data_IF_250991150687
#
_entry.id   IF_250991150687
#
_cell.length_a   1.000
_cell.length_b   1.000
_cell.length_c   1.000
_cell.angle_alpha   90.00
_cell.angle_beta   90.00
_cell.angle_gamma   90.00
#
_symmetry.space_group_name_H-M   'P 1'
#
loop_
_entity.id
_entity.type
_entity.pdbx_description
1 polymer ?
#
# COMPACT_ATOMS: atom_id res chain seq x y z
N UNK A 1 9.36 -22.36 -41.68
CA UNK A 1 8.65 -21.50 -41.12
C UNK A 1 8.81 -19.77 -41.59
N UNK A 2 7.56 -19.22 -42.00
CA UNK A 2 7.80 -17.74 -42.05
C UNK A 2 8.41 -16.78 -41.18
N UNK A 3 8.98 -15.71 -41.09
CA UNK A 3 9.97 -15.11 -40.23
C UNK A 3 8.57 -15.14 -38.92
N UNK A 4 7.38 -14.16 -40.05
CA UNK A 4 6.12 -13.57 -39.45
C UNK A 4 5.48 -15.09 -38.14
N UNK A 5 5.40 -16.16 -38.51
CA UNK A 5 5.18 -16.88 -38.04
C UNK A 5 5.92 -17.75 -36.80
N UNK A 6 7.46 -17.34 -36.90
CA UNK A 6 8.14 -17.67 -35.86
C UNK A 6 8.12 -16.44 -34.51
N UNK A 7 7.66 -15.26 -35.22
CA UNK A 7 7.50 -14.12 -34.13
C UNK A 7 5.93 -14.51 -33.49
N UNK A 8 4.82 -14.84 -34.26
CA UNK A 8 3.73 -14.85 -33.55
C UNK A 8 3.75 -16.23 -32.34
N UNK A 9 4.08 -17.41 -33.43
CA UNK A 9 5.03 -18.17 -32.02
C UNK A 9 5.75 -17.62 -30.97
N UNK A 10 6.78 -17.34 -30.77
CA UNK A 10 7.40 -16.86 -29.83
C UNK A 10 6.41 -15.44 -29.35
N UNK A 11 5.19 -14.62 -29.97
CA UNK A 11 4.65 -14.28 -29.07
C UNK A 11 3.51 -14.94 -27.78
N UNK A 12 2.86 -15.90 -28.61
CA UNK A 12 2.13 -16.76 -27.96
C UNK A 12 3.25 -17.22 -26.88
N UNK A 13 4.33 -18.10 -27.42
CA UNK A 13 4.86 -18.72 -26.28
C UNK A 13 5.30 -17.76 -25.06
N UNK A 14 5.98 -16.33 -25.40
CA UNK A 14 5.77 -15.30 -23.98
C UNK A 14 4.66 -14.73 -23.47
N UNK A 15 2.99 -14.84 -24.14
CA UNK A 15 2.00 -14.75 -23.46
C UNK A 15 1.52 -15.88 -22.67
N UNK A 16 1.31 -17.35 -23.17
CA UNK A 16 1.40 -18.49 -21.95
C UNK A 16 2.39 -18.32 -20.91
N UNK A 17 3.44 -18.35 -21.31
CA UNK A 17 4.35 -18.65 -19.96
C UNK A 17 4.66 -17.06 -18.82
N UNK A 18 3.97 -16.06 -19.32
CA UNK A 18 3.62 -14.73 -18.01
C UNK A 18 2.26 -15.03 -17.61
N UNK A 19 1.57 -15.97 -17.73
CA UNK A 19 -0.16 -15.43 -17.75
C UNK A 19 -0.08 -16.55 -16.60
N UNK A 20 0.21 -16.61 -15.38
CA UNK A 20 0.70 -16.57 -14.16
C UNK A 20 -0.89 -16.43 -13.45
N UNK A 21 -1.88 -17.55 -13.09
CA UNK A 21 -3.27 -16.75 -12.71
C UNK A 21 -2.74 -16.55 -11.58
N UNK A 22 -3.46 -15.64 -10.80
CA UNK A 22 -3.52 -15.34 -9.31
C UNK A 22 -3.80 -16.39 -8.49
N UNK A 23 -3.19 -17.11 -7.48
CA UNK A 23 -3.48 -17.89 -6.31
C UNK A 23 -4.89 -18.01 -6.37
N UNK A 24 -5.52 -18.81 -5.79
CA UNK A 24 -6.56 -18.80 -5.28
C UNK A 24 -6.82 -18.38 -4.01
N UNK A 25 -7.97 -17.92 -3.74
CA UNK A 25 -8.41 -16.66 -2.41
C UNK A 25 -7.07 -16.19 -1.88
N UNK A 26 -6.41 -15.43 -2.68
CA UNK A 26 -5.52 -13.95 -2.38
C UNK A 26 -6.48 -12.92 -2.88
N UNK A 27 -7.59 -12.78 -3.67
CA UNK A 27 -8.74 -11.72 -3.84
C UNK A 27 -9.64 -12.39 -2.96
N UNK A 28 -10.51 -11.49 -2.29
CA UNK A 28 -11.24 -11.90 -1.00
C UNK A 28 -12.21 -10.11 -1.45
N UNK A 29 -13.03 -10.18 -0.70
CA UNK A 29 -14.16 -9.12 -0.22
C UNK A 29 -14.85 -10.03 0.70
N UNK A 30 -14.42 -9.18 2.63
CA UNK A 30 -15.40 -10.05 3.32
C UNK A 30 -17.03 -9.52 3.37
N UNK A 31 -17.80 -10.03 3.88
CA UNK A 31 -19.17 -9.74 4.36
C UNK A 31 -19.09 -8.05 5.35
N UNK A 32 -20.27 -7.99 5.08
CA UNK A 32 -20.15 -6.62 6.33
C UNK A 32 -20.52 -6.59 7.50
N UNK A 33 -19.10 -5.89 8.47
CA UNK A 33 -19.59 -6.16 9.97
C UNK A 33 -19.77 -4.82 10.44
N UNK A 34 -20.88 -4.92 11.76
CA UNK A 34 -20.85 -3.73 12.16
C UNK A 34 -19.29 -3.79 13.27
N UNK A 35 -18.80 -2.41 13.79
CA UNK A 35 -18.34 -1.98 14.43
C UNK A 35 -18.25 -1.08 15.97
N UNK A 36 -17.92 -1.26 16.97
CA UNK A 36 -18.23 -0.42 17.79
C UNK A 36 -17.65 1.49 17.75
N UNK A 37 -16.46 0.58 17.01
CA UNK A 37 -15.59 2.05 17.00
C UNK A 37 -14.45 1.82 16.28
N UNK A 38 -14.15 2.60 15.24
CA UNK A 38 -12.55 2.74 14.42
C UNK A 38 -11.84 3.96 14.70
N UNK A 39 -10.50 3.72 15.62
CA UNK A 39 -9.83 4.94 15.97
C UNK A 39 -8.84 5.29 14.04
N UNK A 40 -9.06 6.75 14.21
CA UNK A 40 -8.14 7.40 12.84
C UNK A 40 -6.62 7.92 13.60
N UNK A 41 -5.97 6.97 13.18
CA UNK A 41 -4.59 7.80 13.14
C UNK A 41 -3.71 8.24 12.12
N UNK A 42 -2.92 9.26 12.16
CA UNK A 42 -2.14 9.65 11.21
C UNK A 42 -0.88 10.32 11.71
N UNK A 43 0.11 10.06 10.53
CA UNK A 43 1.69 10.87 10.73
C UNK A 43 1.56 12.13 10.19
N UNK A 44 1.99 13.26 9.97
CA UNK A 44 1.67 14.14 9.49
C UNK A 44 3.52 14.68 9.89
N UNK A 45 4.30 15.27 8.51
CA UNK A 45 5.10 16.20 8.15
C UNK A 45 4.86 17.37 7.21
N UNK A 46 5.07 18.51 7.93
CA UNK A 46 4.46 19.74 6.99
C UNK A 46 5.18 20.63 7.45
N UNK A 47 4.95 22.04 7.14
CA UNK A 47 5.71 23.14 7.69
C UNK A 47 4.48 24.09 8.22
N UNK A 48 5.42 24.47 9.09
CA UNK A 48 4.82 25.83 10.09
C UNK A 48 5.93 26.98 10.68
N UNK A 49 5.39 28.15 9.99
CA UNK A 49 6.08 29.54 10.06
C UNK A 49 7.61 29.12 9.87
N UNK A 50 7.85 28.36 8.87
CA UNK A 50 8.92 28.30 8.13
C UNK A 50 9.85 27.09 8.74
N UNK A 51 9.09 26.12 9.74
CA UNK A 51 9.72 24.94 9.95
C UNK A 51 9.02 23.80 9.81
N UNK A 52 10.21 22.62 9.89
CA UNK A 52 8.86 21.37 9.99
C UNK A 52 8.97 20.38 11.17
N UNK A 53 7.45 20.46 10.92
CA UNK A 53 6.56 19.82 12.53
C UNK A 53 6.68 18.19 11.92
N UNK A 54 6.81 17.24 13.06
CA UNK A 54 6.26 16.24 12.99
C UNK A 54 5.21 15.58 14.14
N UNK A 55 4.24 14.85 13.55
CA UNK A 55 2.94 14.40 14.15
C UNK A 55 3.34 12.73 13.62
N UNK A 56 3.43 12.15 14.93
CA UNK A 56 3.83 10.80 15.27
C UNK A 56 2.64 10.15 15.66
N UNK A 57 1.64 9.28 15.15
CA UNK A 57 0.68 8.51 16.13
C UNK A 57 0.63 6.98 15.81
N UNK A 58 1.20 6.34 14.75
CA UNK A 58 0.41 5.16 14.01
C UNK A 58 1.78 3.97 14.74
N UNK A 59 3.01 4.03 14.75
CA UNK A 59 3.48 3.04 15.74
C UNK A 59 3.42 2.71 17.16
N UNK A 60 3.41 3.84 17.99
CA UNK A 60 2.37 3.60 18.99
C UNK A 60 1.20 2.96 19.35
N UNK A 61 0.41 3.02 18.25
CA UNK A 61 -0.29 1.88 18.13
C UNK A 61 0.04 0.52 17.89
N UNK A 62 0.71 0.12 16.62
CA UNK A 62 1.08 -0.48 16.64
C UNK A 62 1.84 -1.85 17.61
N UNK A 63 2.38 -0.66 18.26
CA UNK A 63 3.52 -1.50 19.61
C UNK A 63 2.49 -1.67 20.88
N UNK A 64 0.77 -0.81 21.31
CA UNK A 64 0.01 -1.02 21.58
C UNK A 64 -1.01 -2.49 21.22
N UNK A 65 -0.85 -3.19 20.40
CA UNK A 65 -1.35 -4.00 19.49
C UNK A 65 -0.57 -5.27 19.94
N UNK A 66 0.82 -5.31 19.56
CA UNK A 66 1.96 -5.96 19.70
C UNK A 66 1.79 -6.45 21.28
N UNK A 67 1.50 -5.34 22.39
CA UNK A 67 2.20 -5.75 23.64
C UNK A 67 1.02 -6.70 24.27
N UNK A 68 -0.38 -5.90 23.58
CA UNK A 68 -1.72 -6.79 24.21
C UNK A 68 -2.00 -7.93 23.26
N UNK A 69 -1.09 -8.61 22.60
CA UNK A 69 -1.57 -9.64 22.07
C UNK A 69 -1.36 -11.09 23.19
N UNK A 70 -2.07 -11.73 23.10
CA UNK A 70 -2.45 -13.28 24.36
C UNK A 70 -2.22 -14.34 23.79
N UNK A 71 -2.41 -14.84 22.16
CA UNK A 71 -2.54 -15.94 21.55
C UNK A 71 -1.33 -16.01 20.47
N UNK A 72 -1.40 -14.23 19.66
CA UNK A 72 -0.90 -14.39 18.62
C UNK A 72 -0.16 -12.66 18.24
N UNK A 73 0.40 -12.59 17.37
CA UNK A 73 0.69 -10.98 16.95
C UNK A 73 0.78 -11.73 15.54
N UNK A 74 0.04 -10.82 14.59
CA UNK A 74 0.58 -11.29 13.02
C UNK A 74 0.54 -9.93 12.47
N UNK A 75 2.16 -9.40 11.67
CA UNK A 75 2.34 -8.40 10.47
C UNK A 75 2.10 -9.34 9.23
N UNK A 76 1.65 -8.35 7.95
CA UNK A 76 1.60 -8.68 6.84
C UNK A 76 1.96 -7.36 6.29
N UNK A 77 3.65 -6.91 6.03
CA UNK A 77 4.10 -5.34 5.80
C UNK A 77 4.94 -5.85 4.43
N UNK A 78 5.04 -4.63 3.98
CA UNK A 78 5.60 -4.53 2.35
C UNK A 78 7.18 -4.12 3.54
N UNK A 79 7.39 -3.46 3.82
CA UNK A 79 9.12 -3.08 3.88
C UNK A 79 8.87 -2.69 5.51
N UNK A 80 9.96 -3.52 6.39
CA UNK A 80 10.41 -3.99 7.77
C UNK A 80 11.88 -4.06 7.62
N UNK A 81 12.88 -2.86 7.23
CA UNK A 81 14.19 -2.46 7.44
C UNK A 81 14.94 -1.73 6.95
N UNK A 82 15.92 -0.80 8.06
CA UNK A 82 16.81 0.64 8.27
C UNK A 82 17.09 0.55 6.53
N UNK A 83 17.35 0.12 5.67
CA UNK A 83 17.96 0.57 4.39
C UNK A 83 17.91 1.85 4.19
N UNK A 84 18.72 2.59 3.15
CA UNK A 84 18.04 4.07 2.50
C UNK A 84 19.08 4.08 1.33
N UNK A 85 18.07 4.74 0.72
CA UNK A 85 18.67 5.31 -0.48
C UNK A 85 19.72 6.20 -0.55
N UNK A 86 20.25 6.13 -1.87
CA UNK A 86 21.29 6.98 -1.90
C UNK A 86 21.13 8.90 -1.64
N UNK A 87 21.84 8.87 -0.54
CA UNK A 87 22.28 10.40 0.13
C UNK A 87 20.60 10.74 0.85
N UNK A 88 20.03 9.89 1.56
CA UNK A 88 18.49 10.10 1.99
C UNK A 88 19.22 10.33 3.34
N UNK A 89 20.52 9.47 3.98
CA UNK A 89 20.51 10.07 5.48
C UNK A 89 20.84 11.29 5.73
N UNK A 90 21.61 12.21 4.91
CA UNK A 90 22.01 13.21 5.23
C UNK A 90 20.84 14.52 4.64
N UNK A 91 19.64 14.34 3.99
CA UNK A 91 18.46 15.07 3.51
C UNK A 91 17.55 15.13 5.03
N UNK A 92 17.09 13.59 5.27
CA UNK A 92 15.81 13.08 6.11
C UNK A 92 16.47 13.50 6.99
N UNK A 93 17.46 12.31 7.74
CA UNK A 93 17.63 12.54 9.00
C UNK A 93 16.77 11.29 8.94
N UNK A 94 16.50 9.78 9.57
CA UNK A 94 15.62 9.41 9.34
C UNK A 94 15.79 8.24 10.64
N UNK A 95 14.58 7.91 11.23
CA UNK A 95 14.84 7.30 12.75
C UNK A 95 14.82 5.35 11.97
N UNK A 96 15.30 4.55 12.90
CA UNK A 96 15.27 3.41 13.01
C UNK A 96 14.24 2.62 13.32
N UNK A 97 13.23 2.74 12.58
CA UNK A 97 11.82 2.22 12.79
C UNK A 97 11.41 0.61 12.99
N UNK A 98 12.29 0.10 12.07
CA UNK A 98 12.45 -1.09 12.29
C UNK A 98 13.06 -2.20 12.83
N UNK A 99 14.32 -1.31 13.11
CA UNK A 99 15.37 -1.72 14.78
C UNK A 99 13.96 -1.42 15.53
N UNK A 100 14.07 -0.63 16.71
CA UNK A 100 13.09 -0.03 17.10
C UNK A 100 11.85 -1.29 17.44
N UNK A 101 11.05 -1.35 16.41
CA UNK A 101 10.10 -2.57 16.05
C UNK A 101 10.78 -3.54 16.31
N UNK A 102 11.50 -4.28 16.21
CA UNK A 102 12.20 -5.74 16.00
C UNK A 102 12.66 -5.48 17.49
N UNK A 103 13.38 -4.88 18.28
CA UNK A 103 13.47 -4.75 19.62
C UNK A 103 12.16 -5.06 20.17
N UNK A 104 11.36 -4.39 20.50
CA UNK A 104 9.63 -4.61 21.04
C UNK A 104 9.12 -5.89 20.76
N UNK A 105 9.55 -6.19 19.63
CA UNK A 105 8.79 -7.85 19.39
C UNK A 105 9.94 -8.77 20.18
N UNK A 106 11.45 -8.89 20.28
CA UNK A 106 12.01 -9.36 20.93
C UNK A 106 11.96 -9.28 22.87
N UNK A 107 11.85 -8.10 22.93
CA UNK A 107 11.24 -7.87 24.36
C UNK A 107 9.88 -8.91 24.97
N UNK A 108 8.54 -8.33 23.59
CA UNK A 108 7.30 -9.35 24.00
C UNK A 108 7.74 -10.50 24.19
N UNK A 109 8.43 -11.39 22.93
CA UNK A 109 9.14 -12.46 22.97
C UNK A 109 9.52 -13.66 23.97
N UNK A 110 10.76 -12.47 24.85
CA UNK A 110 10.66 -12.96 25.93
C UNK A 110 10.05 -12.55 27.19
N UNK A 111 9.29 -11.46 27.36
CA UNK A 111 8.27 -11.42 28.49
C UNK A 111 7.78 -12.78 28.51
N UNK A 112 6.39 -13.00 27.28
CA UNK A 112 5.34 -13.34 26.92
C UNK A 112 5.63 -14.93 25.79
N UNK A 113 6.58 -15.93 25.96
CA UNK A 113 6.95 -16.86 25.06
C UNK A 113 6.11 -18.17 24.42
N UNK A 114 4.98 -17.97 24.85
CA UNK A 114 3.92 -18.45 24.45
C UNK A 114 2.68 -17.55 23.33
N UNK A 115 3.36 -16.71 22.97
CA UNK A 115 2.71 -15.39 22.38
C UNK A 115 2.96 -15.92 20.70
N UNK A 116 2.20 -16.67 19.45
CA UNK A 116 2.97 -16.49 18.86
C UNK A 116 2.82 -15.55 17.75
N UNK A 117 4.13 -15.43 17.29
CA UNK A 117 4.54 -13.76 16.46
C UNK A 117 4.69 -14.63 14.94
N UNK A 118 3.77 -14.11 13.80
CA UNK A 118 4.11 -14.20 12.50
C UNK A 118 4.49 -12.98 11.66
N UNK A 119 5.48 -12.85 10.90
CA UNK A 119 6.04 -11.81 9.86
C UNK A 119 5.48 -12.46 8.52
N UNK A 120 4.68 -11.59 7.91
CA UNK A 120 4.75 -12.02 6.34
C UNK A 120 5.38 -11.03 5.51
N UNK A 121 6.49 -10.73 5.01
CA UNK A 121 7.32 -9.75 4.46
C UNK A 121 7.05 -9.84 3.12
N UNK A 122 7.66 -8.84 2.20
CA UNK A 122 8.01 -8.55 0.33
C UNK A 122 9.73 -9.01 0.40
N UNK A 123 9.58 -9.53 -0.29
CA UNK A 123 11.43 -9.86 -1.27
C UNK A 123 12.05 -8.86 -1.10
N UNK A 124 11.92 -7.55 -0.87
CA UNK A 124 12.42 -6.58 -1.08
C UNK A 124 13.16 -6.27 -0.23
N UNK A 125 13.17 -7.03 1.72
CA UNK A 125 13.43 -6.67 2.62
C UNK A 125 15.00 -8.27 2.55
N UNK A 126 15.20 -8.71 1.57
CA UNK A 126 16.37 -9.23 1.18
C UNK A 126 17.01 -9.30 0.31
N UNK A 127 16.61 -8.02 -0.47
CA UNK A 127 16.86 -7.65 -2.16
C UNK A 127 16.75 -8.56 -3.37
N UNK A 128 15.46 -8.78 -2.85
CA UNK A 128 15.23 -9.54 -3.89
C UNK A 128 15.71 -11.68 -3.34
N UNK A 129 16.05 -11.79 -2.39
CA UNK A 129 16.89 -13.36 -2.18
C UNK A 129 18.20 -13.09 -2.16
N UNK A 130 19.15 -12.04 -2.19
CA UNK A 130 20.26 -11.65 -2.42
C UNK A 130 21.17 -12.05 -1.24
N UNK A 131 21.08 -11.20 -0.07
CA UNK A 131 21.36 -11.32 1.19
C UNK A 131 20.38 -12.05 1.95
N UNK A 132 20.38 -12.33 3.40
CA UNK A 132 20.11 -12.66 4.91
C UNK A 132 20.07 -11.14 5.58
N UNK A 133 18.67 -10.40 5.65
CA UNK A 133 18.09 -9.68 6.78
C UNK A 133 18.75 -9.41 7.88
N UNK A 134 19.74 -9.20 8.39
CA UNK A 134 20.02 -9.79 10.32
C UNK A 134 19.45 -9.52 11.18
N UNK A 135 18.23 -8.88 11.16
CA UNK A 135 16.81 -7.98 12.04
C UNK A 135 16.33 -9.05 11.95
N UNK A 136 16.09 -9.39 10.86
CA UNK A 136 14.96 -10.15 10.52
C UNK A 136 15.32 -12.14 11.18
N UNK A 137 17.16 -11.96 11.12
CA UNK A 137 17.23 -13.20 11.64
C UNK A 137 17.44 -13.98 13.28
N UNK A 138 17.85 -12.48 13.40
CA UNK A 138 17.44 -12.38 14.87
C UNK A 138 16.40 -12.50 15.42
N UNK A 139 15.18 -11.92 15.09
CA UNK A 139 13.67 -12.35 15.30
C UNK A 139 13.56 -13.77 15.29
N UNK A 140 14.09 -14.64 13.85
CA UNK A 140 14.14 -16.17 13.65
C UNK A 140 14.14 -16.85 14.77
N UNK A 141 15.82 -16.63 15.48
CA UNK A 141 16.11 -17.03 16.39
C UNK A 141 15.58 -16.66 17.93
N UNK A 142 14.66 -15.89 17.85
CA UNK A 142 14.08 -15.79 19.02
C UNK A 142 12.39 -16.76 19.39
N UNK A 143 12.36 -17.18 17.70
CA UNK A 143 11.20 -17.98 17.64
C UNK A 143 9.91 -17.33 16.65
N UNK A 144 10.30 -16.62 16.11
CA UNK A 144 9.22 -15.73 15.15
C UNK A 144 9.10 -16.10 13.93
N UNK A 145 7.77 -16.63 13.67
CA UNK A 145 7.72 -17.04 12.24
C UNK A 145 7.68 -16.47 11.05
N UNK A 146 8.79 -16.11 10.02
CA UNK A 146 8.99 -15.03 8.91
C UNK A 146 8.61 -16.00 8.04
N UNK A 147 8.08 -15.30 6.94
CA UNK A 147 7.87 -15.65 5.57
C UNK A 147 8.20 -14.69 4.79
N UNK A 148 8.84 -14.85 3.34
CA UNK A 148 8.97 -13.92 2.25
C UNK A 148 7.91 -14.25 1.52
N UNK A 149 7.08 -13.24 0.91
CA UNK A 149 6.06 -13.94 -0.02
C UNK A 149 6.98 -13.88 -1.71
N UNK A 150 6.72 -15.21 -2.07
CA UNK A 150 7.27 -15.67 -3.53
C UNK A 150 6.67 -14.75 -4.20
N UNK A 151 7.37 -13.46 -4.55
CA UNK A 151 6.73 -12.95 -5.64
C UNK A 151 6.60 -13.65 -7.61
N UNK A 152 7.06 -14.56 -7.74
CA UNK A 152 7.30 -15.62 -9.03
C UNK A 152 5.71 -16.18 -8.61
N UNK A 153 4.92 -15.85 -7.85
CA UNK A 153 3.58 -16.43 -7.58
C UNK A 153 2.54 -15.05 -8.04
N UNK A 154 3.25 -14.07 -8.11
CA UNK A 154 2.03 -13.27 -8.35
C UNK A 154 2.40 -13.17 -10.08
N UNK A 155 1.12 -12.48 -10.59
CA UNK A 155 0.65 -12.19 -12.00
C UNK A 155 2.37 -10.99 -12.34
N UNK A 156 2.40 -11.10 -13.43
CA UNK A 156 3.95 -10.27 -14.29
C UNK A 156 2.92 -9.14 -14.79
N UNK A 157 3.19 -8.24 -14.23
CA UNK A 157 3.15 -6.41 -14.74
C UNK A 157 2.84 -6.17 -16.45
N UNK A 158 4.11 -6.87 -16.73
CA UNK A 158 5.55 -5.76 -17.81
C UNK A 158 5.61 -7.57 -18.65
N UNK A 159 4.80 -7.96 -19.42
CA UNK A 159 4.67 -9.27 -19.76
C UNK A 159 6.15 -9.18 -21.30
N UNK A 160 6.62 -8.43 -21.94
CA UNK A 160 7.06 -8.24 -22.67
C UNK A 160 8.60 -8.47 -21.69
N UNK A 161 8.96 -7.93 -20.84
CA UNK A 161 10.26 -8.57 -19.81
C UNK A 161 9.81 -9.37 -18.62
N UNK A 162 9.32 -9.44 -17.74
CA UNK A 162 8.91 -10.93 -17.48
C UNK A 162 8.93 -12.26 -17.87
N UNK A 163 7.86 -12.35 -19.26
CA UNK A 163 8.39 -13.71 -20.07
C UNK A 163 9.88 -14.09 -20.42
N UNK A 164 10.83 -13.36 -20.98
CA UNK A 164 12.11 -13.58 -21.06
C UNK A 164 12.67 -13.90 -19.81
N UNK A 165 12.65 -12.88 -18.65
CA UNK A 165 13.15 -13.51 -17.42
C UNK A 165 12.52 -14.50 -17.12
N UNK A 166 11.57 -15.03 -16.95
CA UNK A 166 10.92 -16.54 -16.40
C UNK A 166 11.81 -17.17 -17.46
N UNK A 167 12.11 -17.13 -18.63
CA UNK A 167 13.01 -18.69 -19.40
C UNK A 167 14.20 -18.34 -19.17
N UNK A 168 15.02 -17.26 -18.92
CA UNK A 168 16.15 -17.20 -19.38
C UNK A 168 16.86 -17.22 -18.18
N UNK A 169 16.28 -16.62 -17.09
CA UNK A 169 16.82 -16.23 -15.70
C UNK A 169 16.47 -16.58 -14.60
N UNK A 170 14.94 -16.65 -14.34
CA UNK A 170 14.32 -17.48 -13.36
C UNK A 170 14.64 -19.07 -12.98
N UNK A 171 15.06 -19.95 -14.18
CA UNK A 171 15.13 -20.98 -13.59
C UNK A 171 16.58 -21.33 -12.90
N UNK A 172 17.64 -20.66 -13.27
CA UNK A 172 18.78 -20.59 -12.08
C UNK A 172 18.95 -20.09 -11.05
N UNK A 173 17.66 -19.78 -10.10
CA UNK A 173 17.38 -19.48 -8.86
C UNK A 173 18.35 -17.62 -8.60
N UNK A 174 18.71 -17.58 -7.37
CA UNK A 174 19.41 -16.32 -7.14
C UNK A 174 20.04 -17.03 -5.56
N UNK A 175 21.65 -17.29 -5.84
CA UNK A 175 22.45 -18.14 -4.80
C UNK A 175 22.63 -16.90 -3.63
N UNK A 176 21.87 -16.93 -2.61
CA UNK A 176 21.61 -15.73 -1.37
C UNK A 176 23.46 -15.77 -1.08
N UNK A 177 23.64 -14.90 -0.29
CA UNK A 177 24.83 -14.18 -0.07
C UNK A 177 26.07 -14.73 -0.64
N UNK A 178 25.99 -14.49 -2.30
CA UNK A 178 26.98 -14.43 -3.37
C UNK A 178 27.04 -13.19 -3.87
N UNK A 179 26.46 -12.25 -3.32
CA UNK A 179 26.52 -10.75 -4.10
C UNK A 179 28.38 -10.63 -4.47
N UNK A 180 28.46 -9.94 -5.87
CA UNK A 180 29.36 -9.42 -5.84
C UNK A 180 29.23 -7.65 -6.20
N UNK A 181 28.41 -7.76 -6.67
CA UNK A 181 27.48 -6.07 -7.44
C UNK A 181 27.23 -5.12 -6.33
N UNK A 182 27.60 -3.88 -5.87
CA UNK A 182 26.95 -3.12 -5.13
C UNK A 182 25.51 -2.83 -5.13
N UNK A 183 24.69 -2.76 -4.25
CA UNK A 183 23.39 -2.47 -4.01
C UNK A 183 23.19 -1.14 -5.10
N UNK A 184 21.89 -0.88 -5.76
CA UNK A 184 21.55 0.24 -6.97
C UNK A 184 20.93 1.04 -6.19
N UNK A 185 19.88 0.09 -5.27
CA UNK A 185 19.07 1.13 -4.36
C UNK A 185 19.35 1.65 -3.06
N UNK A 186 19.73 1.01 -2.32
CA UNK A 186 20.21 1.25 -1.19
C UNK A 186 22.03 1.36 -0.83
N UNK A 187 21.94 1.80 0.05
CA UNK A 187 23.56 2.36 0.79
C UNK A 187 23.78 1.37 1.96
N UNK A 188 24.88 0.75 2.09
CA UNK A 188 25.40 0.48 3.31
C UNK A 188 24.71 -1.35 3.63
N UNK A 189 24.27 -1.95 2.45
CA UNK A 189 23.82 -3.22 2.13
C UNK A 189 24.81 -4.09 1.50
N UNK A 190 24.86 -5.15 2.10
CA UNK A 190 25.58 -6.31 1.67
C UNK A 190 25.15 -6.08 0.04
N UNK A 191 26.43 -6.56 -0.46
CA UNK A 191 26.14 -6.90 -2.52
C UNK A 191 25.35 -7.99 -2.24
N UNK A 192 24.60 -7.69 -4.15
CA UNK A 192 23.71 -8.27 -4.59
C UNK A 192 24.01 -8.75 -5.84
N UNK A 193 23.73 -9.56 -6.27
CA UNK A 193 23.72 -10.08 -7.46
C UNK A 193 22.79 -9.77 -8.97
N UNK A 194 23.39 -10.02 -9.89
CA UNK A 194 22.45 -9.47 -10.67
C UNK A 194 21.32 -10.04 -11.23
N UNK A 195 21.30 -11.61 -10.77
CA UNK A 195 19.87 -11.90 -10.80
C UNK A 195 19.02 -11.35 -10.05
N UNK A 196 19.07 -10.94 -8.98
CA UNK A 196 18.35 -10.22 -7.75
C UNK A 196 17.87 -8.71 -8.40
N UNK A 197 18.82 -8.21 -8.90
CA UNK A 197 18.53 -6.97 -9.96
C UNK A 197 17.68 -7.09 -10.96
N UNK A 198 17.35 -8.09 -11.18
CA UNK A 198 16.64 -8.30 -12.79
C UNK A 198 15.58 -9.12 -12.12
N UNK A 199 15.51 -9.76 -10.86
CA UNK A 199 14.36 -10.08 -10.39
C UNK A 199 13.65 -9.01 -9.62
N UNK A 200 14.40 -7.87 -9.43
CA UNK A 200 13.57 -6.50 -8.88
C UNK A 200 12.69 -6.00 -9.82
N UNK A 201 13.61 -5.89 -11.58
CA UNK A 201 12.99 -5.21 -12.67
C UNK A 201 11.34 -5.99 -12.57
N UNK A 202 10.91 -6.69 -12.72
CA UNK A 202 9.30 -7.49 -12.48
C UNK A 202 8.37 -6.53 -11.86
N UNK A 203 9.13 -5.48 -10.56
CA UNK A 203 8.54 -4.79 -10.04
C UNK A 203 7.19 -5.22 -9.80
N UNK A 204 7.22 -6.25 -8.76
CA UNK A 204 5.99 -6.64 -8.33
C UNK A 204 6.00 -6.64 -6.74
N UNK A 205 5.27 -6.43 -5.70
CA UNK A 205 5.28 -6.70 -4.60
C UNK A 205 4.37 -7.58 -3.83
N UNK A 206 4.65 -8.16 -2.37
CA UNK A 206 3.78 -7.83 -1.24
C UNK A 206 3.35 -6.46 -0.85
N UNK A 207 2.54 -5.69 -0.63
CA UNK A 207 2.42 -4.18 -0.38
C UNK A 207 1.28 -4.15 0.30
N UNK A 208 0.92 -5.45 1.04
CA UNK A 208 -0.26 -5.08 2.50
C UNK A 208 0.28 -4.51 3.64
N UNK A 209 -0.39 -3.77 4.23
CA UNK A 209 0.07 -3.18 5.73
C UNK A 209 -1.26 -3.60 6.79
N UNK A 210 -1.07 -4.47 7.11
CA UNK A 210 -1.82 -5.24 8.42
C UNK A 210 -1.24 -5.24 9.07
N UNK A 211 -1.60 -4.87 10.84
CA UNK A 211 -0.72 -5.43 11.64
C UNK A 211 -2.14 -5.68 12.80
N UNK A 212 -2.06 -7.14 13.96
CA UNK A 212 -3.11 -7.69 13.98
C UNK A 212 -2.54 -8.57 15.49
N UNK A 213 -3.76 -8.58 16.66
CA UNK A 213 -3.65 -9.86 17.07
C UNK A 213 -5.05 -10.52 16.90
N UNK A 214 -5.27 -11.16 18.22
CA UNK A 214 -6.43 -11.96 18.38
C UNK A 214 -7.93 -11.22 18.75
N UNK A 215 -7.88 -9.72 18.74
CA UNK A 215 -8.98 -9.00 19.48
C UNK A 215 -8.63 -7.67 18.38
N UNK A 216 -7.65 -6.76 18.05
CA UNK A 216 -7.86 -5.78 16.99
C UNK A 216 -6.79 -5.94 15.62
N UNK A 217 -6.88 -5.31 15.24
CA UNK A 217 -6.44 -4.74 13.48
C UNK A 217 -6.22 -3.68 13.28
N UNK A 218 -5.32 -3.60 12.66
CA UNK A 218 -5.06 -2.00 12.26
C UNK A 218 -4.61 -1.91 10.76
N UNK A 219 -5.50 -1.15 9.65
CA UNK A 219 -4.70 -1.01 8.35
C UNK A 219 -4.15 0.31 8.32
N UNK A 220 -3.27 0.17 7.47
CA UNK A 220 -2.37 1.81 7.72
C UNK A 220 -2.03 1.73 6.17
N UNK A 221 -1.44 2.68 5.84
CA UNK A 221 -0.21 3.01 5.04
C UNK A 221 1.24 2.81 5.13
N UNK A 222 1.43 2.75 6.43
CA UNK A 222 2.70 2.96 6.74
C UNK A 222 3.50 2.11 6.57
N UNK A 223 5.12 1.79 6.56
CA UNK A 223 5.99 0.57 6.96
C UNK A 223 6.88 1.09 7.84
N UNK A 224 7.35 -0.07 8.78
CA UNK A 224 8.43 0.20 9.59
C UNK A 224 9.75 -0.17 9.01
N UNK A 225 9.94 1.12 8.52
CA UNK A 225 11.16 1.27 7.70
C UNK A 225 11.68 2.95 8.01
N UNK A 226 13.22 2.90 7.96
CA UNK A 226 13.96 4.02 8.31
C UNK A 226 13.37 5.24 7.07
N UNK A 227 13.78 4.66 6.06
CA UNK A 227 13.13 5.94 5.19
C UNK A 227 11.69 6.78 4.96
N UNK A 228 11.14 5.89 5.16
CA UNK A 228 9.64 6.03 5.68
C UNK A 228 9.06 6.91 7.16
N UNK A 229 10.38 6.90 7.77
CA UNK A 229 10.08 7.00 9.38
C UNK A 229 9.04 8.49 9.22
N UNK A 230 9.56 9.61 8.10
CA UNK A 230 9.58 10.79 8.41
C UNK A 230 7.97 11.20 7.23
N UNK A 231 7.41 10.17 7.13
CA UNK A 231 6.56 10.25 5.65
C UNK A 231 4.76 10.47 6.47
N UNK A 232 4.41 11.23 5.81
CA UNK A 232 3.01 11.13 5.97
C UNK A 232 2.31 9.91 6.20
N UNK A 233 1.30 9.51 6.92
CA UNK A 233 0.43 7.76 6.57
C UNK A 233 -0.96 8.14 7.59
N UNK A 234 -1.68 7.51 7.44
CA UNK A 234 -2.91 7.19 7.66
C UNK A 234 -3.29 5.91 8.64
N UNK A 235 -3.45 5.62 9.67
CA UNK A 235 -4.22 4.30 9.60
C UNK A 235 -5.77 4.13 10.76
N UNK A 236 -6.10 2.93 10.74
CA UNK A 236 -7.18 2.54 10.97
C UNK A 236 -7.24 1.77 11.57
N UNK A 237 -7.79 1.13 13.22
CA UNK A 237 -7.67 1.05 14.47
C UNK A 237 -8.71 -0.14 14.67
N UNK A 238 -9.10 -1.02 14.86
CA UNK A 238 -10.52 -1.22 15.13
C UNK A 238 -10.82 -2.25 15.99
N UNK A 239 -11.43 -2.77 16.66
CA UNK A 239 -12.26 -4.37 16.98
C UNK A 239 -13.37 -4.66 16.50
N UNK A 240 -13.79 -6.01 15.59
CA UNK A 240 -14.78 -5.89 15.22
C UNK A 240 -14.72 -7.88 14.52
N UNK A 241 -16.00 -8.46 14.58
CA UNK A 241 -16.00 -9.77 14.04
C UNK A 241 -15.59 -9.46 12.71
N UNK A 242 -14.65 -8.96 11.96
CA UNK A 242 -14.38 -8.47 10.67
C UNK A 242 -12.84 -9.44 10.61
N UNK A 243 -11.97 -8.88 11.85
CA UNK A 243 -11.38 -9.37 11.60
C UNK A 243 -10.66 -10.97 11.58
N UNK A 244 -11.42 -11.66 11.93
CA UNK A 244 -11.59 -13.26 11.42
C UNK A 244 -11.59 -13.34 10.07
N UNK A 245 -12.24 -12.97 9.19
CA UNK A 245 -12.17 -13.01 7.79
C UNK A 245 -10.50 -11.95 7.30
N UNK A 246 -10.01 -11.26 7.77
CA UNK A 246 -8.92 -10.67 8.14
C UNK A 246 -8.22 -11.61 8.14
N UNK A 247 -8.07 -12.17 9.34
CA UNK A 247 -6.63 -13.50 9.49
C UNK A 247 -7.01 -14.62 8.35
N UNK A 248 -8.13 -14.97 8.22
CA UNK A 248 -8.17 -16.12 6.96
C UNK A 248 -8.07 -15.39 5.67
N UNK A 249 -8.27 -13.94 5.45
CA UNK A 249 -7.59 -13.28 4.19
C UNK A 249 -5.84 -13.02 4.16
N UNK A 250 -5.60 -13.53 5.36
CA UNK A 250 -3.71 -13.86 4.99
C UNK A 250 -3.26 -15.38 4.94
N UNK A 251 -3.99 -15.72 5.01
CA UNK A 251 -3.66 -17.73 5.27
C UNK A 251 -2.98 -18.03 3.40
N UNK A 252 -3.21 -17.48 2.36
CA UNK A 252 -3.29 -17.44 1.22
C UNK A 252 -1.70 -16.70 0.83
N UNK A 253 -1.96 -15.94 1.69
CA UNK A 253 -0.58 -15.02 1.15
C UNK A 253 0.57 -15.39 1.94
N UNK A 254 0.51 -16.27 3.53
CA UNK A 254 1.32 -17.06 3.72
C UNK A 254 1.53 -18.19 3.15
N UNK A 255 0.83 -18.81 2.32
CA UNK A 255 0.35 -20.43 1.50
C UNK A 255 2.00 -20.12 0.38
N UNK A 256 1.53 -18.88 -0.30
CA UNK A 256 2.69 -18.11 -0.94
C UNK A 256 4.23 -17.89 -0.62
N UNK A 257 4.16 -17.80 0.97
CA UNK A 257 5.50 -17.52 0.77
C UNK A 257 6.97 -18.66 0.44
N UNK A 258 7.48 -18.12 0.51
CA UNK A 258 8.85 -19.28 0.12
C UNK A 258 9.42 -20.24 0.92
N UNK A 259 9.83 -21.58 0.54
CA UNK A 259 9.35 -22.69 1.70
C UNK A 259 10.75 -22.73 2.41
N UNK A 260 11.76 -21.73 2.62
CA UNK A 260 12.86 -22.05 3.07
C UNK A 260 12.67 -21.09 4.76
N UNK A 261 11.40 -20.21 4.43
CA UNK A 261 11.10 -19.39 5.68
C UNK A 261 10.41 -20.11 6.88
N UNK A 262 10.61 -19.72 8.27
CA UNK A 262 10.41 -20.18 9.15
C UNK A 262 9.32 -19.86 9.35
N UNK A 263 8.24 -19.91 8.76
CA UNK A 263 6.65 -19.01 8.51
C UNK A 263 6.17 -20.98 7.70
N UNK A 264 6.32 -21.56 7.12
CA UNK A 264 6.32 -22.64 6.69
C UNK A 264 5.19 -22.74 6.23
N UNK A 265 5.01 -21.78 5.10
CA UNK A 265 3.33 -21.52 4.51
C UNK A 265 2.49 -21.69 4.62
N UNK A 266 2.26 -21.32 6.20
CA UNK A 266 1.34 -21.71 7.22
C UNK A 266 1.13 -21.13 8.42
N UNK A 267 -0.32 -20.19 8.08
CA UNK A 267 -1.01 -19.92 9.49
C UNK A 267 -1.96 -20.84 9.88
N UNK A 268 -1.74 -21.03 11.43
CA UNK A 268 -2.84 -21.95 12.25
C UNK A 268 -3.99 -21.49 11.81
N UNK A 269 -5.20 -22.34 12.37
CA UNK A 269 -6.36 -21.60 12.97
C UNK A 269 -6.47 -21.14 14.03
N UNK A 270 -6.80 -20.09 14.55
CA UNK A 270 -7.11 -19.03 15.79
C UNK A 270 -8.09 -18.81 16.57
N UNK A 271 -8.31 -18.68 17.68
CA UNK A 271 -9.84 -18.30 17.84
C UNK A 271 -10.13 -17.28 18.15
N UNK A 272 -11.45 -16.31 17.30
CA UNK A 272 -11.70 -14.91 17.72
C UNK A 272 -13.18 -14.78 18.65
N UNK A 273 -13.38 -15.87 19.29
CA UNK A 273 -14.61 -15.82 20.14
C UNK A 273 -14.23 -14.72 21.46
N UNK A 274 -13.37 -14.18 21.18
CA UNK A 274 -13.32 -12.89 22.50
C UNK A 274 -13.76 -12.12 21.83
N UNK A 275 -14.15 -11.55 20.87
CA UNK A 275 -14.53 -10.50 19.78
C UNK A 275 -15.79 -10.39 19.89
N UNK A 276 -16.13 -9.30 20.66
CA UNK A 276 -17.72 -8.99 20.69
C UNK A 276 -18.39 -8.64 19.44
N UNK A 277 -19.64 -9.03 19.50
CA UNK A 277 -20.46 -8.59 18.25
C UNK A 277 -21.34 -7.04 18.49
N UNK A 278 -21.05 -6.37 17.69
CA UNK A 278 -21.34 -4.75 17.77
C UNK A 278 -22.73 -4.81 17.18
N UNK A 279 -23.33 -3.71 18.31
CA UNK A 279 -24.74 -3.35 17.81
C UNK A 279 -25.10 -2.52 17.16
N UNK A 280 -23.86 -1.91 16.84
CA UNK A 280 -24.00 -0.02 16.40
C UNK A 280 -24.13 -0.79 15.05
N UNK A 281 -25.30 -0.56 14.02
CA UNK A 281 -25.52 -0.49 12.90
C UNK A 281 -25.59 1.03 12.11
N UNK A 282 -24.61 2.08 12.79
CA UNK A 282 -24.48 3.39 12.21
C UNK A 282 -23.20 3.07 11.86
N UNK A 283 -21.89 2.86 12.29
CA UNK A 283 -20.87 1.84 11.79
C UNK A 283 -20.66 0.84 11.42
N UNK A 284 -20.11 0.55 9.95
CA UNK A 284 -20.03 -0.72 9.32
C UNK A 284 -18.51 -0.78 8.10
N UNK A 285 -18.15 -1.87 8.42
CA UNK A 285 -16.74 -2.51 8.05
C UNK A 285 -16.78 -3.58 6.76
N UNK A 286 -16.04 -3.08 6.26
CA UNK A 286 -15.87 -4.59 5.37
C UNK A 286 -14.44 -4.53 4.37
N UNK A 287 -14.12 -5.66 4.50
CA UNK A 287 -12.69 -5.65 4.44
C UNK A 287 -12.21 -6.34 2.73
N UNK A 288 -11.23 -5.74 2.19
CA UNK A 288 -10.93 -6.11 0.55
C UNK A 288 -9.23 -6.40 0.26
N UNK A 289 -9.08 -7.13 -0.71
CA UNK A 289 -7.74 -7.17 -0.86
C UNK A 289 -7.83 -7.72 -1.92
N UNK A 290 -6.79 -6.67 -3.14
CA UNK A 290 -6.09 -6.64 -4.14
C UNK A 290 -7.19 -6.15 -5.45
N UNK A 291 -7.39 -6.46 -6.46
CA UNK A 291 -8.39 -6.57 -7.69
C UNK A 291 -9.89 -5.90 -7.09
N UNK A 292 -10.37 -6.58 -5.85
CA UNK A 292 -11.71 -6.48 -5.41
C UNK A 292 -12.02 -4.87 -5.12
N UNK A 293 -11.07 -4.10 -4.10
CA UNK A 293 -11.18 -2.96 -4.06
C UNK A 293 -11.44 -1.95 -5.04
N UNK A 294 -10.73 -2.06 -6.35
CA UNK A 294 -10.66 -1.42 -7.70
C UNK A 294 -12.27 -1.78 -7.98
N UNK A 295 -12.69 -3.20 -7.94
CA UNK A 295 -13.91 -3.06 -8.44
C UNK A 295 -15.19 -2.40 -7.78
N UNK A 296 -14.78 -2.52 -6.31
CA UNK A 296 -16.01 -2.03 -4.90
C UNK A 296 -16.13 -0.17 -5.01
N UNK A 297 -14.38 0.39 -5.45
CA UNK A 297 -14.25 1.93 -5.44
C UNK A 297 -14.99 2.42 -6.29
N UNK A 298 -14.77 1.36 -7.76
CA UNK A 298 -15.01 2.09 -8.87
C UNK A 298 -16.70 1.82 -9.22
N UNK A 299 -17.94 0.78 -8.69
CA UNK A 299 -19.37 0.76 -8.45
C UNK A 299 -19.60 1.67 -7.66
N UNK A 300 -18.56 2.69 -6.36
CA UNK A 300 -19.10 3.05 -5.59
C UNK A 300 -19.02 4.96 -6.32
N UNK A 301 -18.26 4.57 -7.05
CA UNK A 301 -17.90 5.92 -7.59
C UNK A 301 -18.85 6.44 -8.63
N UNK A 302 -19.32 5.14 -9.77
CA UNK A 302 -20.56 4.82 -10.37
C UNK A 302 -21.80 4.90 -9.55
N UNK A 303 -22.33 4.63 -8.78
CA UNK A 303 -23.61 4.78 -7.75
C UNK A 303 -23.38 6.20 -7.18
N UNK A 304 -22.46 7.53 -7.42
CA UNK A 304 -22.36 8.70 -6.51
C UNK A 304 -23.52 9.03 -7.56
N UNK A 305 -24.06 10.52 -6.42
CA UNK A 305 -25.49 10.95 -7.56
C UNK A 305 -24.67 12.67 -7.53
N UNK A 306 -25.66 13.11 -8.26
CA UNK A 306 -25.95 15.29 -8.12
C UNK A 306 -25.57 15.59 -7.06
N UNK A 307 -24.47 16.38 -6.47
CA UNK A 307 -24.31 16.95 -5.48
C UNK A 307 -23.50 16.53 -4.24
N UNK A 308 -23.36 14.84 -4.48
CA UNK A 308 -22.16 15.00 -3.34
C UNK A 308 -20.92 15.14 -3.93
N UNK A 309 -19.84 14.85 -2.54
CA UNK A 309 -18.71 15.14 -3.02
C UNK A 309 -17.78 13.98 -3.12
N UNK A 310 -16.58 13.71 -3.36
CA UNK A 310 -15.40 12.54 -3.01
C UNK A 310 -14.37 13.61 -2.88
N UNK A 311 -13.73 12.80 -2.11
CA UNK A 311 -12.13 13.49 -1.53
C UNK A 311 -11.15 12.15 -1.60
N UNK A 312 -9.96 12.89 -2.04
CA UNK A 312 -9.18 11.69 -2.24
C UNK A 312 -7.50 11.64 -1.15
N UNK A 313 -6.96 11.56 -1.22
CA UNK A 313 -5.82 11.60 -0.71
C UNK A 313 -4.77 10.48 -1.09
N UNK A 314 -4.17 11.09 -1.88
CA UNK A 314 -3.42 9.57 -2.64
C UNK A 314 -1.89 9.96 -2.66
N UNK A 315 -0.93 9.03 -1.96
CA UNK A 315 0.41 8.64 -2.98
C UNK A 315 0.56 8.87 -4.45
N UNK A 316 -0.20 7.39 -5.27
CA UNK A 316 -0.09 8.17 -6.40
C UNK A 316 -1.11 7.35 -7.06
N UNK A 317 -1.70 8.20 -7.69
CA UNK A 317 -3.01 8.65 -8.72
C UNK A 317 -2.88 8.31 -10.00
N UNK A 318 -2.47 7.50 -10.88
CA UNK A 318 -2.64 6.98 -12.15
C UNK A 318 -3.20 6.11 -13.31
N UNK A 319 -4.44 5.20 -12.00
CA UNK A 319 -4.80 4.07 -12.83
C UNK A 319 -6.29 5.01 -13.43
N UNK A 320 -5.83 4.14 -15.12
CA UNK A 320 -7.19 5.05 -16.04
C UNK A 320 -8.37 4.63 -15.55
N UNK A 321 -9.33 2.90 -14.93
CA UNK A 321 -10.12 3.20 -14.71
C UNK A 321 -10.82 4.38 -13.88
N UNK A 322 -10.15 4.29 -12.83
CA UNK A 322 -10.35 5.53 -11.60
C UNK A 322 -10.36 6.74 -12.24
N UNK A 323 -9.50 7.29 -12.85
CA UNK A 323 -9.34 8.64 -13.60
C UNK A 323 -10.62 8.85 -14.53
N UNK A 324 -11.37 7.48 -15.25
CA UNK A 324 -12.20 7.99 -15.98
C UNK A 324 -13.41 7.74 -15.00
N UNK A 325 -13.26 7.26 -14.34
CA UNK A 325 -14.75 7.04 -12.80
C UNK A 325 -14.55 8.37 -12.66
N UNK A 326 -14.10 8.74 -11.71
CA UNK A 326 -13.97 10.63 -11.91
C UNK A 326 -14.18 11.50 -12.87
N UNK A 327 -14.01 11.05 -13.96
CA UNK A 327 -14.21 12.11 -14.73
C UNK A 327 -16.23 11.47 -15.14
N UNK A 328 -16.44 10.71 -15.19
CA UNK A 328 -17.62 9.86 -15.58
C UNK A 328 -18.93 11.28 -14.54
N UNK A 329 -18.13 10.32 -13.20
CA UNK A 329 -19.02 11.19 -11.84
C UNK A 329 -19.07 12.46 -12.07
N UNK A 330 -17.85 12.97 -12.20
CA UNK A 330 -18.24 14.67 -12.54
C UNK A 330 -19.33 15.24 -13.53
N UNK A 331 -19.20 14.51 -14.17
CA UNK A 331 -20.64 14.75 -15.30
C UNK A 331 -21.80 14.61 -14.95
N UNK A 332 -22.11 14.08 -13.78
CA UNK A 332 -23.07 13.75 -12.80
C UNK A 332 -23.29 15.26 -12.19
N UNK A 333 -22.50 15.86 -11.89
CA UNK A 333 -22.49 17.02 -10.52
C UNK A 333 -21.85 16.23 -9.52
N UNK A 334 -21.19 15.38 -9.50
CA UNK A 334 -20.06 15.00 -7.95
C UNK A 334 -19.17 16.08 -7.98
N UNK A 335 -19.04 16.96 -7.13
CA UNK A 335 -17.48 17.21 -6.47
C UNK A 335 -16.57 16.34 -6.18
N UNK A 336 -15.35 17.06 -6.72
CA UNK A 336 -13.99 16.47 -6.51
C UNK A 336 -13.25 17.28 -5.64
N UNK A 337 -12.90 16.79 -4.28
CA UNK A 337 -11.07 17.64 -3.93
C UNK A 337 -9.95 16.27 -3.99
N UNK A 338 -9.11 16.55 -4.35
CA UNK A 338 -7.81 16.22 -4.75
C UNK A 338 -6.46 16.06 -4.27
N UNK A 339 -5.99 15.89 -3.16
CA UNK A 339 -4.85 15.97 -2.49
C UNK A 339 -3.66 14.63 -2.98
N UNK A 340 -2.64 15.15 -3.87
CA UNK A 340 -1.56 13.95 -4.00
C UNK A 340 -0.58 14.61 -3.74
N UNK A 341 0.33 13.18 -3.71
CA UNK A 341 1.92 13.84 -3.24
C UNK A 341 2.48 14.40 -4.09
N UNK A 342 3.45 15.34 -4.11
CA UNK A 342 4.28 16.28 -5.03
C UNK A 342 5.47 15.44 -5.08
N UNK A 343 5.65 14.87 -6.10
CA UNK A 343 6.91 13.89 -5.92
C UNK A 343 7.62 14.34 -7.36
N UNK A 344 8.96 14.50 -7.54
CA UNK A 344 9.95 15.22 -8.83
C UNK A 344 10.03 13.67 -9.80
N UNK A 345 9.91 12.68 -8.92
CA UNK A 345 9.59 11.43 -9.43
C UNK A 345 8.19 10.83 -9.83
N UNK A 346 7.32 11.94 -10.00
CA UNK A 346 5.88 11.78 -9.62
C UNK A 346 5.41 12.42 -11.14
N UNK A 347 5.47 11.63 -12.33
CA UNK A 347 5.20 12.11 -13.59
C UNK A 347 3.82 11.60 -13.56
N UNK A 348 3.48 10.32 -12.92
CA UNK A 348 2.02 9.87 -12.93
C UNK A 348 1.00 10.87 -11.93
N UNK A 349 0.80 11.34 -10.80
CA UNK A 349 0.31 12.32 -10.41
C UNK A 349 0.13 13.91 -11.31
N UNK A 350 1.33 14.42 -11.67
CA UNK A 350 1.49 15.33 -12.52
C UNK A 350 0.48 15.30 -13.81
N UNK A 351 0.87 14.17 -14.33
CA UNK A 351 -0.11 14.24 -15.42
C UNK A 351 -1.51 13.59 -15.49
N UNK A 352 -1.84 13.07 -14.47
CA UNK A 352 -3.30 11.91 -14.23
C UNK A 352 -4.11 14.00 -13.57
N UNK A 353 -3.74 14.61 -12.88
CA UNK A 353 -3.80 15.98 -12.34
C UNK A 353 -4.05 16.84 -13.63
N UNK A 354 -3.04 16.80 -14.53
CA UNK A 354 -3.06 17.62 -15.80
C UNK A 354 -4.45 17.21 -16.43
N UNK A 355 -4.47 15.68 -16.71
CA UNK A 355 -5.63 15.38 -17.04
C UNK A 355 -7.11 15.82 -16.92
N UNK A 356 -7.18 15.73 -15.50
CA UNK A 356 -8.76 15.93 -14.80
C UNK A 356 -8.72 17.50 -14.63
N UNK A 357 -7.68 18.43 -14.53
CA UNK A 357 -8.22 19.55 -14.58
C UNK A 357 -8.44 20.69 -15.68
N UNK A 358 -7.79 19.91 -16.93
CA UNK A 358 -7.77 20.13 -18.48
C UNK A 358 -9.20 19.72 -18.64
N UNK A 359 -9.93 18.80 -18.01
CA UNK A 359 -11.19 18.34 -18.28
C UNK A 359 -12.75 19.08 -17.64
N UNK A 360 -11.62 19.09 -16.38
CA UNK A 360 -12.45 20.13 -15.42
C UNK A 360 -12.89 21.37 -16.15
N UNK A 361 -11.76 22.15 -16.38
CA UNK A 361 -11.94 23.58 -17.05
C UNK A 361 -12.72 23.49 -18.31
N UNK A 362 -12.33 22.64 -19.55
CA UNK A 362 -13.16 22.37 -20.74
C UNK A 362 -14.84 22.50 -20.48
N UNK A 363 -15.17 21.87 -19.32
CA UNK A 363 -16.77 21.35 -19.20
C UNK A 363 -16.98 22.15 -17.68
N UNK A 364 -16.41 23.12 -17.56
CA UNK A 364 -17.16 23.49 -16.10
C UNK A 364 -17.36 22.62 -14.93
N UNK A 365 -16.72 21.17 -14.97
CA UNK A 365 -16.95 20.69 -13.60
C UNK A 365 -15.99 20.81 -12.73
N UNK A 366 -16.32 20.82 -10.88
CA UNK A 366 -15.90 20.67 -9.98
C UNK A 366 -14.77 19.72 -9.74
N UNK A 367 -13.74 20.17 -10.15
CA UNK A 367 -12.62 19.18 -9.84
C UNK A 367 -11.36 19.57 -9.31
N UNK A 368 -11.11 19.31 -8.32
CA UNK A 368 -10.16 20.51 -7.71
C UNK A 368 -9.05 19.33 -7.01
N UNK A 369 -7.72 20.11 -7.22
CA UNK A 369 -6.36 19.76 -7.51
C UNK A 369 -5.10 19.95 -6.50
N UNK A 370 -4.76 20.04 -5.26
CA UNK A 370 -3.82 20.24 -4.75
C UNK A 370 -2.86 19.00 -4.80
N UNK A 371 -1.33 19.70 -4.46
CA UNK A 371 -0.14 19.23 -4.26
C UNK A 371 -0.11 19.35 -2.76
N UNK A 372 0.69 18.30 -2.08
CA UNK A 372 1.38 18.02 -0.72
C UNK A 372 2.24 18.86 -0.49
N UNK A 373 2.39 19.78 0.06
CA UNK A 373 3.83 20.17 0.25
C UNK A 373 4.74 20.16 1.28
N UNK A 374 5.47 19.02 0.60
CA UNK A 374 6.75 18.00 0.99
C UNK A 374 7.69 18.59 1.15
N UNK A 375 8.91 18.38 2.15
CA UNK A 375 10.14 18.36 2.11
C UNK A 375 10.62 17.40 1.13
N UNK A 376 11.68 16.42 1.83
CA UNK A 376 12.12 15.28 1.34
C UNK A 376 11.40 13.92 1.43
N UNK A 377 10.53 13.83 2.42
CA UNK A 377 9.80 13.04 2.95
C UNK A 377 8.57 12.98 2.37
N UNK A 378 7.62 11.84 2.02
CA UNK A 378 6.39 11.63 1.36
C UNK A 378 5.29 11.78 1.82
N UNK A 379 4.49 12.27 0.76
CA UNK A 379 2.64 12.36 1.48
C UNK A 379 2.03 10.68 0.78
N UNK A 380 2.44 9.82 1.48
CA UNK A 380 2.67 8.21 1.47
C UNK A 380 0.62 7.88 1.78
N UNK A 381 -0.04 8.81 1.87
CA UNK A 381 -1.64 8.61 2.26
C UNK A 381 -1.85 7.44 1.31
N UNK A 382 -3.12 6.52 1.37
CA UNK A 382 -4.07 6.18 0.36
C UNK A 382 -5.21 5.94 1.18
N UNK A 383 -6.02 7.08 0.70
CA UNK A 383 -7.73 7.28 1.39
C UNK A 383 -8.57 8.21 -0.06
N UNK A 384 -9.50 7.32 0.30
CA UNK A 384 -10.93 8.14 -0.85
C UNK A 384 -12.31 7.92 0.30
N UNK A 385 -12.61 9.18 0.52
CA UNK A 385 -14.00 9.17 0.92
C UNK A 385 -15.31 9.51 0.05
N UNK A 386 -16.39 9.06 -0.04
CA UNK A 386 -17.23 9.65 -0.72
C UNK A 386 -18.44 9.87 0.52
N UNK A 387 -18.85 11.47 0.01
CA UNK A 387 -19.87 12.33 0.79
C UNK A 387 -21.05 11.84 0.56
N UNK A 388 -21.91 10.73 1.05
CA UNK A 388 -23.22 10.58 1.05
C UNK A 388 -24.04 11.23 1.04
N UNK A 389 -25.47 11.56 1.61
CA UNK A 389 -26.28 12.24 1.66
C UNK A 389 -26.39 11.93 3.64
N UNK A 390 -26.33 10.91 3.91
CA UNK A 390 -26.33 10.36 5.28
C UNK A 390 -25.48 9.98 6.30
N UNK A 391 -24.25 9.22 5.15
CA UNK A 391 -23.22 8.74 5.91
C UNK A 391 -21.96 9.00 4.92
N UNK A 392 -20.83 8.66 5.02
CA UNK A 392 -19.43 9.09 4.56
C UNK A 392 -19.11 7.50 4.21
N UNK A 393 -18.79 7.12 3.29
CA UNK A 393 -17.90 6.23 2.71
C UNK A 393 -16.39 6.18 2.66
N UNK A 394 -15.54 5.70 3.76
CA UNK A 394 -14.15 5.84 3.50
C UNK A 394 -13.33 4.86 3.24
N UNK A 395 -12.40 4.41 2.36
CA UNK A 395 -11.69 3.21 1.95
C UNK A 395 -10.40 3.69 2.47
N UNK A 396 -9.25 3.06 2.97
CA UNK A 396 -8.53 3.17 3.62
C UNK A 396 -7.64 1.94 3.95
N UNK A 397 -6.08 1.92 3.06
CA UNK A 397 -5.10 0.94 3.53
C UNK A 397 -4.03 0.94 2.73
N UNK A 398 -3.32 -0.34 2.41
CA UNK A 398 -1.84 -0.14 1.49
C UNK A 398 -1.98 1.03 -0.11
N UNK A 399 -3.70 0.58 -0.78
CA UNK A 399 -3.59 0.72 -2.25
C UNK A 399 -3.19 1.86 -2.82
N UNK A 400 -2.53 1.99 -3.54
CA UNK A 400 -2.28 3.16 -4.52
C UNK A 400 -3.29 3.11 -5.60
N UNK A 401 -3.31 3.99 -6.33
CA UNK A 401 -4.53 4.01 -7.14
C UNK A 401 -3.49 3.93 -8.54
N UNK A 402 -2.87 3.05 -9.13
CA UNK A 402 -2.11 2.76 -10.11
C UNK A 402 -2.75 1.45 -10.56
N UNK A 403 -2.01 0.77 -12.21
CA UNK A 403 -2.18 0.11 -12.24
C UNK A 403 -2.09 -1.12 -11.84
N UNK A 404 -0.94 -1.16 -10.81
CA UNK A 404 0.03 -2.59 -10.54
C UNK A 404 -0.91 -2.79 -9.24
N UNK A 405 -1.05 -1.95 -8.49
CA UNK A 405 -1.53 -2.12 -6.86
C UNK A 405 -3.35 -2.52 -7.31
N UNK A 406 -4.06 -1.17 -8.44
CA UNK A 406 -5.63 -1.79 -8.84
C UNK A 406 -6.03 -3.21 -9.70
N UNK A 407 -5.06 -3.73 -10.11
CA UNK A 407 -5.13 -4.88 -11.22
C UNK A 407 -4.60 -5.95 -10.85
N UNK A 408 -4.53 -6.31 -9.46
CA UNK A 408 -3.94 -8.06 -8.85
C UNK A 408 -2.95 -8.27 -9.48
N UNK A 409 -1.57 -6.98 -9.55
CA UNK A 409 -0.05 -7.34 -9.91
C UNK A 409 0.37 -7.65 -8.61
N UNK A 410 0.10 -6.31 -7.73
CA UNK A 410 0.61 -6.27 -6.19
C UNK A 410 -0.35 -7.37 -5.31
N UNK A 411 -0.12 -8.03 -4.21
CA UNK A 411 -0.82 -7.88 -3.25
C UNK A 411 -1.45 -6.47 -2.08
N UNK A 412 -2.16 -6.43 -2.23
CA UNK A 412 -2.51 -5.18 -1.54
C UNK A 412 -4.16 -5.51 -0.34
N UNK A 413 -4.32 -4.29 0.64
CA UNK A 413 -5.73 -4.71 1.71
C UNK A 413 -5.83 -3.45 1.74
N UNK A 414 -7.30 -3.62 2.06
CA UNK A 414 -8.02 -2.36 1.87
C UNK A 414 -9.16 -2.66 2.99
N UNK A 415 -9.69 -1.88 3.65
CA UNK A 415 -10.49 -1.29 4.83
C UNK A 415 -11.66 -0.38 3.96
N UNK A 416 -12.67 -0.60 4.06
CA UNK A 416 -14.30 0.23 3.64
C UNK A 416 -14.91 0.60 4.71
N UNK A 417 -15.15 1.63 5.08
CA UNK A 417 -15.62 2.05 6.49
C UNK A 417 -16.79 2.80 6.23
N UNK A 418 -17.95 2.51 6.47
CA UNK A 418 -19.52 3.03 5.99
C UNK A 418 -19.64 3.54 7.69
N UNK A 419 -19.86 4.88 8.04
CA UNK A 419 -20.34 5.78 8.96
C UNK A 419 -20.97 6.68 8.79
N UNK A 420 -21.87 6.78 9.44
CA UNK A 420 -23.12 8.27 9.75
C UNK A 420 -22.26 8.77 10.33
N UNK A 421 -22.51 10.65 10.14
CA UNK A 421 -21.90 11.79 10.02
C UNK A 421 -21.49 11.86 11.81
N UNK A 422 -22.54 11.63 12.42
CA UNK A 422 -22.23 11.40 14.63
C UNK A 422 -21.36 10.86 14.70
N UNK A 423 -21.00 9.71 14.04
CA UNK A 423 -19.60 8.24 14.75
C UNK A 423 -18.49 9.30 14.29
N UNK A 424 -17.27 9.00 15.79
CA UNK A 424 -16.20 9.39 15.97
C UNK A 424 -15.31 9.62 14.51
N UNK A 425 -15.28 8.39 14.14
CA UNK A 425 -14.48 8.12 13.21
C UNK A 425 -14.67 9.25 11.51
N UNK A 426 -16.07 9.78 11.57
CA UNK A 426 -16.30 10.18 10.05
C UNK A 426 -15.96 12.04 10.83
N UNK A 427 -16.44 12.12 12.11
CA UNK A 427 -15.58 13.48 12.29
C UNK A 427 -14.07 13.92 11.87
N UNK A 428 -13.19 12.60 12.37
CA UNK A 428 -12.09 12.57 12.84
C UNK A 428 -11.43 12.96 11.00
N UNK A 429 -12.01 11.97 10.07
CA UNK A 429 -11.36 12.03 8.85
C UNK A 429 -11.83 13.27 7.99
N UNK A 430 -13.01 13.50 8.15
CA UNK A 430 -13.19 15.04 7.85
C UNK A 430 -12.50 16.25 8.15
N UNK A 431 -12.06 16.59 9.62
CA UNK A 431 -11.17 17.10 10.05
C UNK A 431 -9.45 17.07 9.64
N UNK A 432 -9.40 15.58 9.49
CA UNK A 432 -7.97 15.30 9.10
C UNK A 432 -8.15 16.45 7.76
N UNK A 433 -9.06 16.21 6.65
CA UNK A 433 -9.06 16.39 5.51
C UNK A 433 -9.01 18.00 5.66
N UNK A 434 -10.00 18.51 5.91
CA UNK A 434 -10.65 19.69 6.17
C UNK A 434 -9.15 20.34 6.62
N UNK A 435 -8.56 19.92 7.41
CA UNK A 435 -7.19 20.76 8.45
C UNK A 435 -5.89 20.75 6.96
N UNK A 436 -5.80 20.06 5.99
CA UNK A 436 -5.08 19.89 4.73
C UNK A 436 -5.06 20.38 3.55
N UNK A 437 -6.97 20.59 3.39
CA UNK A 437 -7.00 21.18 2.12
C UNK A 437 -7.25 22.73 2.59
N UNK A 438 -7.75 23.34 3.67
CA UNK A 438 -7.39 24.96 3.83
C UNK A 438 -6.09 25.30 4.59
N UNK A 439 -5.54 24.21 5.26
CA UNK A 439 -4.00 24.78 5.57
C UNK A 439 -4.07 25.43 6.82
N UNK A 440 -5.02 24.91 7.67
CA UNK A 440 -5.80 25.67 8.78
C UNK A 440 -4.97 26.26 9.95
N UNK A 441 -3.74 25.20 9.97
CA UNK A 441 -2.27 25.22 11.13
C UNK A 441 -1.19 25.24 10.73
N UNK A 442 -0.86 25.09 9.55
CA UNK A 442 0.44 24.65 8.93
C UNK A 442 0.16 25.33 7.14
N UNK A 443 1.38 24.50 6.15
CA UNK A 443 0.98 24.57 5.13
C UNK A 443 1.60 23.19 4.71
N UNK A 444 0.61 22.63 4.30
CA UNK A 444 0.08 21.18 3.89
C UNK A 444 0.13 20.72 3.12
N UNK A 445 -0.35 22.19 1.94
CA UNK A 445 -0.90 21.86 0.70
C UNK A 445 -1.15 23.02 -0.31
N UNK A 446 -0.42 23.14 -1.05
CA UNK A 446 -0.42 23.62 -2.50
C UNK A 446 -1.13 23.75 -3.86
N UNK A 447 -1.60 25.17 -4.41
CA UNK A 447 -2.66 25.07 -5.28
C UNK A 447 -1.74 24.06 -6.85
N UNK A 448 -2.82 23.54 -7.58
CA UNK A 448 -2.62 22.32 -8.71
C UNK A 448 -1.82 23.92 -9.51
N UNK A 449 -2.43 24.83 -10.12
CA UNK A 449 -1.63 25.96 -10.82
C UNK A 449 0.28 26.47 -10.56
N UNK A 450 0.48 26.38 -9.47
CA UNK A 450 1.57 26.55 -9.16
C UNK A 450 2.84 25.64 -9.15
N UNK A 451 2.08 24.27 -9.26
CA UNK A 451 2.84 22.71 -9.73
C UNK A 451 2.59 21.95 -10.51
N UNK A 452 1.77 22.46 -11.43
CA UNK A 452 1.90 21.70 -12.94
C UNK A 452 2.63 21.62 -13.86
N UNK A 453 2.75 20.74 -14.46
CA UNK A 453 3.14 20.07 -15.64
C UNK A 453 2.73 19.60 -16.24
N UNK A 454 2.06 20.72 -17.63
CA UNK A 454 1.54 20.46 -19.09
C UNK A 454 2.20 20.12 -19.89
N UNK A 455 3.47 19.38 -19.86
CA UNK A 455 3.67 19.08 -20.55
C UNK A 455 3.20 17.76 -21.62
N UNK A 456 2.72 18.13 -23.28
CA UNK A 456 2.16 16.44 -23.80
C UNK A 456 3.06 15.34 -23.81
N UNK A 457 4.22 15.93 -24.16
CA UNK A 457 5.32 14.65 -23.77
C UNK A 457 5.10 13.88 -22.36
N UNK A 458 5.37 14.42 -21.71
CA UNK A 458 4.90 14.17 -20.46
C UNK A 458 3.17 12.98 -20.33
N UNK A 459 2.28 13.97 -20.74
CA UNK A 459 1.17 12.90 -20.79
C UNK A 459 1.24 11.65 -21.70
N UNK A 460 1.81 12.09 -23.25
CA UNK A 460 1.82 10.93 -23.60
C UNK A 460 2.72 9.45 -23.01
N UNK A 461 4.05 9.91 -22.52
CA UNK A 461 5.01 8.90 -21.64
C UNK A 461 4.04 8.23 -20.39
N UNK A 462 3.42 8.57 -19.63
CA UNK A 462 2.74 8.56 -18.99
C UNK A 462 1.86 7.20 -19.07
N UNK A 463 1.03 8.03 -20.41
CA UNK A 463 -0.28 7.14 -20.79
C UNK A 463 0.64 5.46 -21.45
N UNK A 464 2.11 5.51 -22.13
CA UNK A 464 2.42 4.49 -22.45
C UNK A 464 3.20 3.14 -21.58
N UNK A 465 3.63 4.26 -20.44
CA UNK A 465 4.43 3.28 -19.05
C UNK A 465 3.03 2.63 -18.54
N UNK A 466 2.12 3.18 -18.10
CA UNK A 466 0.63 2.62 -17.81
C UNK A 466 -0.13 2.06 -18.41
N UNK A 467 -0.07 1.60 -19.85
CA UNK A 467 -1.01 0.65 -20.51
C UNK A 467 0.27 -0.56 -20.82
N UNK A 468 1.56 -0.16 -20.64
CA UNK A 468 2.47 -1.49 -20.96
C UNK A 468 3.10 -1.85 -19.55
N UNK A 469 2.47 -1.69 -18.58
CA UNK A 469 3.41 -1.43 -17.21
C UNK A 469 4.27 -1.25 -16.78
N UNK A 470 5.35 -0.24 -16.99
CA UNK A 470 6.34 -0.03 -17.19
C UNK A 470 6.50 1.35 -16.30
N UNK A 471 5.11 1.35 -15.40
CA UNK A 471 5.39 2.43 -14.59
C UNK A 471 5.37 2.25 -13.06
N UNK A 472 6.77 2.23 -12.65
CA UNK A 472 7.88 1.33 -11.59
C UNK A 472 6.19 1.97 -10.24
N UNK A 473 5.34 2.82 -10.29
CA UNK A 473 4.39 2.80 -9.50
C UNK A 473 2.93 2.31 -9.11
#
# INVERSE_FOLDING_TARGET
MNKTNILIFIFLLLGTVSCTPLSEGLTMKSEVYNADNVDFYYDLTYKKDGETHYERQIWEQAYDILDKAEDFFLMDIFVFNDYLGKGVKEKLQPLPIAEEFAQKILEKRERDPNVEIYLILDESNTFYGAFDNKTHKKLEQAGVKIGYVDLTKLRDPMLVYSAPWRLFIQPFGNPKNRGKTKNPIYEGTDKVTIRSILRALNAKANHRKLIMNETTAMLTSANPHAEGSKHSNVAFKFSSPIIKEIYEGEKPAAKITKKDGSLKQKLPDKDFSKIPFSKNDKLKLQYFTNGATAKDISQELKNTQFGEKVIIAQFFLADRGIINDIRKAARRGVKFEIILNNSNAGLPNKAAAGELMKYARKHNYDINVKFYNKGEEMYHVKMLSILKKDYLITYGGSTNFTRRNMRNFNLENELKIMSAYDQKISKDILDYYDRLWTNRDGEFTLPYDEHKNEKLMNDLLFRFMEINGFGIF
#
